data_IF_680430813959
#
_entry.id   IF_680430813959
#
_cell.length_a   1.000
_cell.length_b   1.000
_cell.length_c   1.000
_cell.angle_alpha   90.00
_cell.angle_beta   90.00
_cell.angle_gamma   90.00
#
_symmetry.space_group_name_H-M   'P 1'
#
loop_
_entity.id
_entity.type
_entity.pdbx_description
1 polymer ?
#
# COMPACT_ATOMS: atom_id res chain seq x y z
N UNK A 1 8.35 29.09 14.02
CA UNK A 1 8.24 28.47 12.35
C UNK A 1 6.82 27.90 13.12
N UNK A 2 5.99 28.25 11.75
CA UNK A 2 4.36 27.61 11.68
C UNK A 2 4.16 26.07 11.60
N UNK A 3 3.96 25.08 12.79
CA UNK A 3 3.88 23.87 12.50
C UNK A 3 2.68 23.74 11.78
N UNK A 4 3.13 23.11 10.19
CA UNK A 4 2.52 22.42 9.13
C UNK A 4 1.63 21.54 9.94
N UNK A 5 0.31 21.65 9.12
CA UNK A 5 -0.53 19.93 9.53
C UNK A 5 -0.38 18.79 8.92
N UNK A 6 -0.83 17.68 9.99
CA UNK A 6 0.23 16.93 9.51
C UNK A 6 -0.33 16.27 8.08
N UNK A 7 0.35 15.56 7.55
CA UNK A 7 -0.53 14.41 6.35
C UNK A 7 -1.48 13.56 7.53
N UNK A 8 -2.42 13.16 6.38
CA UNK A 8 -3.96 12.77 7.13
C UNK A 8 -4.06 10.86 6.14
N UNK A 9 -3.70 11.70 4.55
CA UNK A 9 -4.09 10.90 3.63
C UNK A 9 -2.84 10.24 2.97
N UNK A 10 -2.53 8.98 2.49
CA UNK A 10 -1.30 8.11 1.76
C UNK A 10 -0.80 8.90 0.31
N UNK A 11 -1.90 10.04 -0.18
CA UNK A 11 -1.02 10.64 -1.29
C UNK A 11 -0.57 12.18 -0.81
N UNK A 12 -1.12 12.69 0.93
CA UNK A 12 -0.87 13.89 1.27
C UNK A 12 0.95 13.45 1.92
N UNK A 13 1.22 12.14 2.19
CA UNK A 13 2.21 11.42 2.76
C UNK A 13 2.92 11.46 1.48
N UNK A 14 2.46 10.71 0.71
CA UNK A 14 3.98 11.11 -0.59
C UNK A 14 4.24 12.24 -1.05
N UNK A 15 3.48 13.67 -0.85
CA UNK A 15 3.74 14.91 -1.73
C UNK A 15 4.21 15.35 -0.48
N UNK A 16 4.43 14.92 0.73
CA UNK A 16 5.34 15.32 2.07
C UNK A 16 6.97 14.49 2.22
N UNK A 17 7.18 13.52 1.44
CA UNK A 17 8.43 12.74 0.95
C UNK A 17 9.17 13.33 -0.18
N UNK A 18 8.23 13.90 -1.24
CA UNK A 18 8.69 14.46 -2.48
C UNK A 18 9.32 15.61 -1.90
N UNK A 19 8.53 16.31 -1.17
CA UNK A 19 8.48 17.96 -0.83
C UNK A 19 9.54 17.84 0.44
N UNK A 20 10.34 16.91 1.11
CA UNK A 20 11.12 17.05 1.91
C UNK A 20 12.32 16.93 1.10
N UNK A 21 12.46 15.52 0.39
CA UNK A 21 13.51 15.42 -0.52
C UNK A 21 14.13 16.32 -1.72
N UNK A 22 13.03 17.30 -2.22
CA UNK A 22 13.32 18.46 -2.37
C UNK A 22 13.69 19.74 -1.87
N UNK A 23 13.33 19.48 -0.93
CA UNK A 23 13.77 20.73 0.17
C UNK A 23 14.98 20.44 0.58
N UNK A 24 15.96 19.05 0.42
CA UNK A 24 17.33 18.68 1.01
C UNK A 24 17.29 18.56 2.15
N UNK A 25 15.96 18.40 2.63
CA UNK A 25 15.60 18.02 4.39
C UNK A 25 15.80 16.64 4.48
N UNK A 26 16.40 15.84 5.58
CA UNK A 26 16.40 14.25 6.14
C UNK A 26 15.85 13.23 4.76
N UNK A 27 16.91 12.60 4.41
CA UNK A 27 16.27 11.62 3.48
C UNK A 27 15.42 10.51 4.41
N UNK A 28 15.72 10.48 5.97
CA UNK A 28 15.06 9.74 6.71
C UNK A 28 13.94 10.49 7.00
N UNK A 29 13.38 11.36 6.96
CA UNK A 29 12.15 11.91 7.36
C UNK A 29 11.29 11.46 6.10
N UNK A 30 11.56 11.92 4.37
CA UNK A 30 11.29 11.48 3.18
C UNK A 30 10.68 9.86 2.94
N UNK A 31 11.72 8.93 3.51
CA UNK A 31 11.79 7.45 3.62
C UNK A 31 10.70 7.35 4.41
N UNK A 32 10.51 7.74 6.05
CA UNK A 32 9.46 7.79 7.03
C UNK A 32 7.81 7.97 6.13
N UNK A 33 8.10 9.03 5.53
CA UNK A 33 6.57 9.36 4.90
C UNK A 33 5.97 8.60 3.88
N UNK A 34 6.98 7.94 2.76
CA UNK A 34 7.26 7.23 2.05
C UNK A 34 6.33 6.06 2.76
N UNK A 35 6.69 5.75 3.36
CA UNK A 35 6.87 3.88 4.56
C UNK A 35 5.42 4.20 5.15
N UNK A 36 5.31 5.33 4.97
CA UNK A 36 3.41 5.49 6.08
C UNK A 36 2.87 5.44 4.47
N UNK A 37 2.81 6.13 3.71
CA UNK A 37 2.07 5.95 2.36
C UNK A 37 1.49 4.30 2.12
N UNK A 38 2.64 3.99 2.10
CA UNK A 38 2.70 2.31 1.68
C UNK A 38 1.77 1.89 2.79
N UNK A 39 2.00 1.70 4.65
CA UNK A 39 1.57 1.13 4.95
C UNK A 39 0.31 1.19 5.05
N UNK A 40 -0.44 2.67 4.67
CA UNK A 40 -1.80 2.96 4.29
C UNK A 40 -2.77 2.04 3.70
N UNK A 41 -2.04 2.40 1.79
CA UNK A 41 -2.19 1.41 0.76
C UNK A 41 -2.68 0.05 0.93
N UNK A 42 -0.99 -0.79 1.77
CA UNK A 42 -1.44 -1.96 2.47
C UNK A 42 -3.21 -2.36 3.04
N UNK A 43 -2.82 -1.61 4.24
CA UNK A 43 -3.98 -1.80 4.84
C UNK A 43 -5.50 -1.17 4.20
N UNK A 44 -5.76 -0.53 3.14
CA UNK A 44 -6.85 -0.12 2.00
C UNK A 44 -7.09 -1.60 1.20
N UNK A 45 -5.85 -1.91 0.99
CA UNK A 45 -5.96 -3.67 0.23
C UNK A 45 -6.35 -4.35 1.15
N UNK A 46 -5.94 -4.76 2.36
CA UNK A 46 -5.98 -5.90 3.45
C UNK A 46 -7.64 -5.23 3.89
N UNK A 47 -8.36 -4.85 3.65
CA UNK A 47 -9.70 -4.19 3.98
C UNK A 47 -10.61 -4.65 2.78
N UNK A 48 -10.53 -4.70 1.65
CA UNK A 48 -10.78 -5.10 0.32
C UNK A 48 -10.61 -6.31 -0.22
N UNK A 49 -9.66 -7.00 0.68
CA UNK A 49 -9.51 -8.68 0.63
C UNK A 49 -10.21 -8.92 1.58
N UNK A 50 -10.54 -8.78 2.60
CA UNK A 50 -10.98 -9.46 4.21
C UNK A 50 -12.49 -9.73 3.60
N UNK A 51 -13.18 -9.33 2.81
CA UNK A 51 -14.92 -10.41 1.98
C UNK A 51 -14.11 -11.80 1.23
N UNK A 52 -12.86 -11.18 0.55
CA UNK A 52 -12.18 -12.64 0.41
C UNK A 52 -11.71 -13.40 0.75
N UNK A 53 -12.21 -14.20 1.39
CA UNK A 53 -11.77 -15.54 1.78
C UNK A 53 -10.73 -16.36 1.37
N UNK A 54 -9.33 -16.06 1.81
CA UNK A 54 -8.33 -16.49 0.57
C UNK A 54 -8.15 -17.83 1.62
N UNK A 55 -9.09 -18.72 1.09
CA UNK A 55 -9.36 -20.27 1.15
C UNK A 55 -7.63 -20.43 1.44
N UNK A 56 -6.95 -20.83 2.36
CA UNK A 56 -5.41 -21.34 2.22
C UNK A 56 -6.00 -22.38 3.34
N UNK A 57 -7.04 -23.42 2.49
CA UNK A 57 -7.32 -24.36 3.03
C UNK A 57 -6.33 -25.49 3.08
N UNK A 58 -5.12 -25.87 3.74
CA UNK A 58 -4.46 -26.80 3.88
C UNK A 58 -4.72 -28.06 3.05
N UNK A 59 -5.88 -28.27 2.48
CA UNK A 59 -6.30 -29.47 2.58
C UNK A 59 -6.51 -29.49 0.25
N UNK A 60 -5.94 -29.60 0.01
CA UNK A 60 -5.74 -29.31 -1.29
C UNK A 60 -6.84 -30.12 -2.37
N UNK A 61 -7.57 -29.52 -2.72
CA UNK A 61 -8.91 -30.13 -3.86
C UNK A 61 -8.37 -29.18 -5.18
N UNK A 62 -8.12 -28.95 -6.12
CA UNK A 62 -7.67 -27.99 -6.67
C UNK A 62 -9.14 -28.13 -8.07
N UNK A 63 -9.99 -27.23 -7.57
CA UNK A 63 -10.98 -26.68 -9.08
C UNK A 63 -11.48 -25.35 -8.68
N UNK A 64 -9.98 -25.08 -8.90
CA UNK A 64 -9.74 -23.92 -9.59
C UNK A 64 -10.04 -23.59 -11.07
N UNK A 65 -11.26 -23.28 -11.38
CA UNK A 65 -11.78 -23.26 -13.11
C UNK A 65 -10.76 -21.96 -13.56
N UNK A 66 -9.56 -21.84 -13.98
CA UNK A 66 -8.89 -20.59 -14.29
C UNK A 66 -9.48 -21.22 -15.88
N UNK A 67 -10.26 -19.74 -16.20
CA UNK A 67 -10.51 -19.16 -17.57
C UNK A 67 -9.37 -19.31 -18.37
N UNK A 68 -9.51 -20.10 -19.06
CA UNK A 68 -9.20 -20.70 -20.41
C UNK A 68 -7.93 -19.87 -21.43
N UNK A 69 -6.75 -20.58 -20.71
CA UNK A 69 -5.22 -20.37 -21.01
C UNK A 69 -4.60 -21.31 -21.98
N UNK A 70 -5.29 -21.99 -22.93
CA UNK A 70 -4.75 -22.33 -23.96
C UNK A 70 -5.93 -23.42 -24.81
N UNK A 71 -6.91 -23.21 -25.77
CA UNK A 71 -7.20 -23.79 -26.76
C UNK A 71 -6.12 -24.30 -28.33
N UNK A 72 -5.36 -25.23 -28.12
CA UNK A 72 -4.50 -26.16 -29.09
C UNK A 72 -5.44 -27.34 -28.84
#
# INVERSE_FOLDING_TARGET
MKLRKPPETPAEFVDRAKTELANGVDADYATAYALIAIAERLGQIAEHLRPVQIAVDADHTPTLNWPDGRVR
#
